data_IF_091691680389
#
_entry.id   IF_091691680389
#
_cell.length_a   1.000
_cell.length_b   1.000
_cell.length_c   1.000
_cell.angle_alpha   90.00
_cell.angle_beta   90.00
_cell.angle_gamma   90.00
#
_symmetry.space_group_name_H-M   'P 1'
#
loop_
_entity.id
_entity.type
_entity.pdbx_description
1 polymer ?
#
# COMPACT_ATOMS: atom_id res chain seq x y z
N UNK A 1 7.49 13.22 -21.78
CA UNK A 1 6.47 12.31 -21.91
C UNK A 1 5.56 11.88 -22.64
N UNK A 2 5.66 10.58 -23.49
CA UNK A 2 4.56 10.41 -24.77
C UNK A 2 3.51 10.00 -24.73
N UNK A 3 2.53 10.11 -25.77
CA UNK A 3 1.39 10.52 -26.23
C UNK A 3 0.96 9.02 -25.56
N UNK A 4 1.48 7.85 -25.79
CA UNK A 4 0.97 6.67 -25.34
C UNK A 4 0.96 6.50 -23.56
N UNK A 5 1.47 7.45 -22.78
CA UNK A 5 2.24 7.07 -21.75
C UNK A 5 0.88 7.93 -20.92
N UNK A 6 0.87 9.24 -21.67
CA UNK A 6 -0.50 10.10 -21.45
C UNK A 6 -1.79 8.97 -21.80
N UNK A 7 -2.06 8.42 -22.58
CA UNK A 7 -3.25 7.59 -22.59
C UNK A 7 -3.47 7.01 -21.60
N UNK A 8 -1.99 5.82 -21.31
CA UNK A 8 -2.33 4.58 -19.83
C UNK A 8 -2.49 5.37 -18.58
N UNK A 9 -1.79 6.80 -18.30
CA UNK A 9 -2.15 7.29 -17.45
C UNK A 9 -3.80 7.86 -17.14
N UNK A 10 -4.46 8.52 -18.20
CA UNK A 10 -5.69 8.59 -17.98
C UNK A 10 -6.85 7.20 -18.07
N UNK A 11 -6.31 6.69 -18.61
CA UNK A 11 -7.09 5.40 -18.43
C UNK A 11 -7.09 4.40 -17.17
N UNK A 12 -6.09 4.64 -16.41
CA UNK A 12 -5.94 4.28 -14.85
C UNK A 12 -6.50 5.29 -14.18
N UNK A 13 -7.11 6.27 -14.30
CA UNK A 13 -7.31 7.76 -12.96
C UNK A 13 -8.92 6.68 -13.09
N UNK A 14 -9.74 6.45 -13.33
CA UNK A 14 -11.02 5.65 -13.25
C UNK A 14 -10.94 4.00 -12.75
N UNK A 15 -10.07 3.24 -12.55
CA UNK A 15 -9.95 2.18 -12.32
C UNK A 15 -10.40 2.56 -10.49
N UNK A 16 -10.81 1.70 -10.46
CA UNK A 16 -11.13 1.26 -8.87
C UNK A 16 -10.08 0.30 -8.41
N UNK A 17 -9.32 0.73 -7.48
CA UNK A 17 -8.32 -1.32 -6.79
C UNK A 17 -8.65 -2.09 -6.28
N UNK A 18 -9.07 -2.92 -6.34
CA UNK A 18 -9.29 -3.97 -5.36
C UNK A 18 -9.17 -3.52 -3.74
N UNK A 19 -9.82 -3.69 -3.22
CA UNK A 19 -9.98 -4.34 -1.37
C UNK A 19 -8.12 -4.91 -0.91
N UNK A 20 -7.79 -5.65 -1.58
CA UNK A 20 -6.87 -6.28 -1.73
C UNK A 20 -5.53 -5.44 -1.57
N UNK A 21 -5.37 -5.48 -3.17
CA UNK A 21 -4.41 -4.26 -3.73
C UNK A 21 -4.38 -3.08 -2.73
N UNK A 22 -5.06 -2.53 -2.42
CA UNK A 22 -5.16 -1.30 -1.35
C UNK A 22 -4.15 -1.24 -0.41
N UNK A 23 -4.83 -2.98 0.06
CA UNK A 23 -4.11 -3.24 1.72
C UNK A 23 -2.87 -3.57 1.25
N UNK A 24 -2.60 -4.14 0.26
CA UNK A 24 -1.08 -4.14 -0.09
C UNK A 24 -0.17 -3.06 -0.08
N UNK A 25 -0.62 -2.35 -1.18
CA UNK A 25 -0.38 -0.76 -1.33
C UNK A 25 -0.04 -0.09 -0.03
N UNK A 26 -1.10 -0.90 1.03
CA UNK A 26 -1.09 0.26 2.00
C UNK A 26 0.59 -0.44 3.25
N UNK A 27 0.51 -1.86 3.40
CA UNK A 27 1.84 -2.72 3.61
C UNK A 27 2.78 -2.09 3.19
N UNK A 28 2.86 -2.00 2.10
CA UNK A 28 4.15 -1.53 1.24
C UNK A 28 4.72 -0.06 1.72
N UNK A 29 3.83 0.41 1.72
CA UNK A 29 3.90 2.51 1.96
C UNK A 29 4.31 2.50 3.71
N UNK A 30 4.01 1.68 4.35
CA UNK A 30 3.64 1.47 5.68
C UNK A 30 5.44 0.99 6.16
N UNK A 31 5.82 0.00 5.43
CA UNK A 31 7.05 -0.65 5.58
C UNK A 31 8.39 0.03 4.69
N UNK A 32 8.08 0.75 3.14
CA UNK A 32 9.38 1.59 3.09
C UNK A 32 9.43 2.21 3.56
N UNK A 33 8.23 3.33 4.30
CA UNK A 33 8.91 4.43 4.98
C UNK A 33 9.52 4.27 6.34
N UNK A 34 9.14 3.20 7.29
CA UNK A 34 9.62 2.87 8.22
C UNK A 34 10.69 2.17 8.56
N UNK A 35 11.14 1.42 7.53
CA UNK A 35 12.50 0.85 6.74
C UNK A 35 13.64 1.48 6.70
N UNK A 36 12.93 2.71 5.61
CA UNK A 36 13.98 4.14 5.79
C UNK A 36 14.43 4.53 7.03
N UNK A 37 13.89 5.11 8.08
CA UNK A 37 13.72 5.36 9.30
C UNK A 37 14.80 4.29 10.19
N UNK A 38 13.98 3.14 9.97
CA UNK A 38 14.86 2.36 11.52
C UNK A 38 14.64 0.98 11.13
N UNK A 39 15.81 0.27 10.15
CA UNK A 39 16.50 -1.21 9.26
C UNK A 39 16.22 -2.39 10.52
N UNK A 40 15.76 -2.07 12.02
CA UNK A 40 14.72 -3.07 12.73
C UNK A 40 13.88 -3.42 12.12
N UNK A 41 13.03 -2.79 11.46
CA UNK A 41 11.58 -3.04 11.60
C UNK A 41 11.62 -3.77 10.04
N UNK A 42 11.41 -5.05 10.49
CA UNK A 42 10.75 -6.35 9.35
C UNK A 42 9.30 -5.95 8.38
N UNK A 43 9.19 -6.35 7.45
CA UNK A 43 7.86 -6.46 6.91
C UNK A 43 6.91 -7.89 7.95
N UNK A 44 7.43 -8.57 7.88
CA UNK A 44 6.49 -9.37 9.29
C UNK A 44 5.99 -8.16 10.48
N UNK A 45 6.50 -7.70 10.77
CA UNK A 45 6.07 -6.30 11.96
C UNK A 45 5.00 -5.90 11.38
N UNK A 46 5.31 -5.28 10.20
CA UNK A 46 4.28 -4.57 9.64
C UNK A 46 2.55 -5.52 9.51
N UNK A 47 3.17 -6.42 8.71
CA UNK A 47 1.76 -7.49 8.71
C UNK A 47 1.11 -7.98 9.74
N UNK A 48 1.83 -8.04 11.05
CA UNK A 48 0.99 -8.66 12.43
C UNK A 48 0.49 -7.21 12.67
N UNK A 49 0.55 -6.02 12.73
CA UNK A 49 0.51 -4.84 13.13
C UNK A 49 -0.94 -4.50 12.00
N UNK A 50 -0.53 -4.39 10.61
CA UNK A 50 -1.70 -4.04 10.08
C UNK A 50 -3.24 -5.41 10.34
N UNK A 51 -2.59 -6.37 10.48
CA UNK A 51 -4.20 -7.40 10.93
C UNK A 51 -4.37 -6.89 12.43
N UNK A 52 -3.75 -6.76 12.79
CA UNK A 52 -3.91 -5.68 14.75
C UNK A 52 -4.93 -4.77 14.06
N UNK A 53 -4.75 -3.80 13.60
CA UNK A 53 -5.56 -2.75 12.73
C UNK A 53 -6.58 -2.84 12.19
N UNK A 54 -6.72 -3.92 11.80
CA UNK A 54 -8.24 -4.51 11.28
C UNK A 54 -8.63 -5.15 11.81
N UNK A 55 -8.77 -5.81 13.06
CA UNK A 55 -9.72 -6.29 14.20
C UNK A 55 -9.78 -5.38 14.90
N UNK A 56 -9.25 -3.84 15.51
CA UNK A 56 -9.40 -3.11 16.16
C UNK A 56 -10.88 -2.21 15.58
N UNK A 57 -10.90 -2.18 14.22
CA UNK A 57 -11.67 -0.79 13.44
C UNK A 57 -13.26 -1.82 13.29
N UNK A 58 -13.58 -3.44 14.05
CA UNK A 58 -14.79 -3.67 14.30
C UNK A 58 -15.26 -3.04 15.11
N UNK A 59 -14.68 -1.80 16.18
CA UNK A 59 -15.62 -1.75 17.77
C UNK A 59 -16.39 -0.34 17.21
#
# INVERSE_FOLDING_TARGET
>A
MTEALKKLIEATKTLDQSKIDKEQQRRSFAYGNTKFENERITREMIDKQAELLSKNVKR
#
